data_IF_290541620972
#
_entry.id   IF_290541620972
#
_cell.length_a   1.000
_cell.length_b   1.000
_cell.length_c   1.000
_cell.angle_alpha   90.00
_cell.angle_beta   90.00
_cell.angle_gamma   90.00
#
_symmetry.space_group_name_H-M   'P 1'
#
loop_
_entity.id
_entity.type
_entity.pdbx_description
1 polymer ?
#
# COMPACT_ATOMS: atom_id res chain seq x y z
N UNK A 1 -9.52 7.94 -21.37
CA UNK A 1 -8.83 8.29 -19.94
C UNK A 1 -7.77 6.91 -20.29
N UNK A 2 -6.15 7.42 -19.67
CA UNK A 2 -5.47 6.83 -19.28
C UNK A 2 -5.48 5.85 -18.25
N UNK A 3 -5.31 4.72 -18.41
CA UNK A 3 -4.95 3.53 -17.45
C UNK A 3 -3.34 3.26 -17.50
N UNK A 4 -3.19 2.37 -15.60
CA UNK A 4 -1.62 2.02 -15.61
C UNK A 4 -1.06 1.32 -16.56
N UNK A 5 -2.04 0.12 -16.85
CA UNK A 5 -1.86 -0.59 -18.23
C UNK A 5 -1.65 0.30 -19.29
N UNK A 6 -2.18 1.01 -20.02
CA UNK A 6 -1.98 1.86 -20.85
C UNK A 6 -1.04 2.71 -20.79
N UNK A 7 -1.09 3.49 -19.57
CA UNK A 7 0.37 4.30 -19.29
C UNK A 7 1.62 3.33 -19.41
N UNK A 8 1.82 2.55 -18.78
CA UNK A 8 3.17 1.56 -18.92
C UNK A 8 3.58 1.40 -20.11
N UNK A 9 2.37 0.48 -21.13
CA UNK A 9 2.85 0.31 -22.51
C UNK A 9 3.29 1.38 -23.22
N UNK A 10 3.12 2.89 -22.87
CA UNK A 10 3.56 4.15 -23.86
C UNK A 10 5.35 4.43 -22.95
N UNK A 11 5.38 4.21 -21.64
CA UNK A 11 6.56 4.66 -21.59
C UNK A 11 7.43 3.42 -22.28
N UNK A 12 7.32 2.12 -22.20
CA UNK A 12 7.95 0.67 -23.05
C UNK A 12 8.14 1.36 -24.62
N UNK A 13 6.85 1.65 -25.06
CA UNK A 13 6.91 2.07 -26.13
C UNK A 13 8.13 3.70 -26.88
N UNK A 14 8.25 4.29 -25.34
CA UNK A 14 9.06 5.45 -26.08
C UNK A 14 8.33 5.99 -26.85
N UNK A 15 7.85 6.39 -27.12
CA UNK A 15 7.11 7.20 -28.56
C UNK A 15 7.23 8.43 -28.44
N UNK A 16 8.06 9.36 -29.54
CA UNK A 16 8.15 10.79 -29.43
C UNK A 16 7.32 11.90 -29.26
N UNK A 17 6.18 11.63 -29.57
CA UNK A 17 4.70 11.98 -29.52
C UNK A 17 4.80 12.41 -27.65
N UNK A 18 5.00 11.78 -26.49
CA UNK A 18 4.79 11.01 -25.47
C UNK A 18 5.85 11.76 -24.33
N UNK A 19 6.71 12.54 -24.89
CA UNK A 19 7.83 12.62 -24.31
C UNK A 19 8.04 13.20 -23.12
N UNK A 20 6.43 13.64 -22.56
CA UNK A 20 6.36 14.27 -20.95
C UNK A 20 6.45 13.01 -20.25
N UNK A 21 5.58 11.92 -20.70
CA UNK A 21 5.70 10.46 -19.87
C UNK A 21 6.88 10.16 -19.47
N UNK A 22 7.54 10.13 -20.65
CA UNK A 22 9.21 9.47 -20.24
C UNK A 22 9.76 10.41 -19.44
N UNK A 23 9.97 11.38 -19.52
CA UNK A 23 10.75 12.34 -18.66
C UNK A 23 10.02 12.21 -17.12
N UNK A 24 9.02 12.12 -16.69
CA UNK A 24 8.02 11.61 -15.92
C UNK A 24 8.75 10.58 -15.02
N UNK A 25 8.17 9.81 -15.79
CA UNK A 25 9.37 8.14 -15.62
C UNK A 25 10.59 7.82 -15.55
N UNK A 26 11.61 8.88 -16.09
CA UNK A 26 12.90 8.91 -15.43
C UNK A 26 12.95 9.95 -14.02
N UNK A 27 12.54 10.97 -14.05
CA UNK A 27 12.28 11.82 -12.91
C UNK A 27 11.44 10.93 -11.98
N UNK A 28 10.89 10.12 -11.91
CA UNK A 28 10.39 9.32 -10.33
C UNK A 28 11.24 8.21 -10.37
N UNK A 29 12.09 7.44 -11.43
CA UNK A 29 13.11 6.95 -10.85
C UNK A 29 14.01 7.31 -9.98
N UNK A 30 14.68 8.45 -10.76
CA UNK A 30 15.76 9.29 -10.05
C UNK A 30 15.22 9.61 -8.11
N UNK A 31 14.36 9.77 -8.06
CA UNK A 31 13.60 10.30 -7.34
C UNK A 31 13.51 9.09 -6.11
N UNK A 32 12.57 7.44 -6.70
CA UNK A 32 12.73 6.66 -5.83
C UNK A 32 14.55 6.64 -5.17
N UNK A 33 15.10 5.95 -6.64
CA UNK A 33 16.60 6.06 -6.28
C UNK A 33 16.94 6.91 -4.66
N UNK A 34 16.68 7.98 -4.99
CA UNK A 34 17.14 9.64 -4.01
C UNK A 34 16.62 9.08 -2.83
N UNK A 35 15.43 8.53 -2.55
CA UNK A 35 14.60 8.73 -1.16
C UNK A 35 15.43 7.11 -0.29
N UNK A 36 15.91 5.92 -1.22
CA UNK A 36 16.88 4.91 -0.76
C UNK A 36 17.89 4.95 -0.07
N UNK A 37 18.45 6.09 -0.68
CA UNK A 37 20.15 6.82 0.13
C UNK A 37 19.31 7.82 1.17
N UNK A 38 18.69 8.37 1.06
CA UNK A 38 18.38 8.66 2.72
C UNK A 38 17.47 7.78 3.62
N UNK A 39 17.59 6.61 3.21
CA UNK A 39 17.58 5.70 4.29
C UNK A 39 15.79 5.30 4.32
N UNK A 40 15.03 5.47 3.53
CA UNK A 40 13.69 4.81 3.26
C UNK A 40 13.76 3.42 2.93
N UNK A 41 12.62 3.01 3.63
CA UNK A 41 12.31 1.11 3.43
C UNK A 41 11.48 1.18 2.76
N UNK A 42 11.71 -0.02 1.82
CA UNK A 42 10.32 -0.70 0.92
C UNK A 42 9.73 -1.28 1.91
N UNK A 43 8.18 -0.70 1.77
CA UNK A 43 6.98 -1.51 2.67
C UNK A 43 6.18 -2.21 1.64
N UNK A 44 6.70 -2.83 0.61
CA UNK A 44 5.72 -3.26 -0.78
C UNK A 44 4.81 -4.65 -0.37
N UNK A 45 3.87 -4.08 -0.38
CA UNK A 45 2.90 -5.19 0.38
C UNK A 45 1.95 -5.89 -1.23
N UNK A 46 1.43 -7.14 -0.80
CA UNK A 46 0.73 -7.37 -2.11
C UNK A 46 -0.83 -7.22 -1.34
N UNK A 47 -1.00 -5.51 -1.72
CA UNK A 47 -2.83 -5.72 -1.35
C UNK A 47 -3.72 -6.17 -2.54
N UNK A 48 -4.82 -6.65 -2.41
CA UNK A 48 -5.50 -6.85 -3.24
C UNK A 48 -6.58 -5.82 -3.37
N UNK A 49 -6.97 -5.78 -4.80
CA UNK A 49 -8.22 -4.83 -4.72
C UNK A 49 -9.07 -5.64 -5.81
N UNK A 50 -10.09 -5.65 -4.97
CA UNK A 50 -11.54 -5.68 -6.04
C UNK A 50 -12.03 -4.66 -6.58
N UNK A 51 -13.00 -5.33 -7.82
CA UNK A 51 -14.03 -4.44 -8.27
C UNK A 51 -14.71 -5.58 -9.09
N UNK A 52 -16.22 -5.37 -8.38
CA UNK A 52 -17.37 -6.14 -8.88
C UNK A 52 -18.09 -4.94 -9.55
N UNK A 53 -18.22 -5.77 -10.89
CA UNK A 53 -19.31 -4.85 -12.15
C UNK A 53 -20.55 -5.89 -11.67
N UNK A 54 -21.66 -4.84 -11.93
CA UNK A 54 -23.08 -4.81 -11.79
C UNK A 54 -23.77 -5.62 -10.53
N UNK A 55 -23.08 -5.66 -9.03
CA UNK A 55 -23.39 -6.25 -8.26
C UNK A 55 -24.73 -6.58 -7.57
N UNK A 56 -25.63 -6.09 -8.34
CA UNK A 56 -26.96 -6.35 -8.29
C UNK A 56 -27.56 -7.62 -9.27
N UNK A 57 -26.53 -8.14 -9.93
CA UNK A 57 -26.46 -9.30 -11.20
C UNK A 57 -26.27 -10.53 -10.19
N UNK A 58 -27.34 -11.71 -10.83
CA UNK A 58 -27.40 -13.14 -9.63
C UNK A 58 -25.69 -13.75 -10.15
N UNK A 59 -24.94 -13.27 -10.88
CA UNK A 59 -23.54 -13.73 -10.97
C UNK A 59 -22.52 -12.66 -11.49
N UNK A 60 -22.17 -11.33 -10.39
CA UNK A 60 -21.66 -10.32 -10.93
C UNK A 60 -20.03 -10.73 -11.14
N UNK A 61 -19.89 -10.09 -12.07
CA UNK A 61 -18.51 -10.11 -12.69
C UNK A 61 -17.28 -9.30 -11.85
N UNK A 62 -16.64 -10.39 -11.11
CA UNK A 62 -15.72 -9.59 -10.13
C UNK A 62 -14.11 -9.98 -11.09
N UNK A 63 -13.50 -8.98 -10.79
CA UNK A 63 -12.34 -8.75 -11.33
C UNK A 63 -11.61 -8.30 -10.05
N UNK A 64 -9.79 -8.48 -9.57
CA UNK A 64 -8.74 -8.47 -9.16
C UNK A 64 -7.55 -7.95 -10.26
N UNK A 65 -7.55 -6.85 -8.34
CA UNK A 65 -5.79 -6.73 -9.17
C UNK A 65 -5.03 -6.79 -8.11
N UNK A 66 -3.83 -6.79 -8.03
CA UNK A 66 -2.78 -6.07 -6.60
C UNK A 66 -1.88 -5.09 -7.73
N UNK A 67 -1.89 -4.28 -6.88
CA UNK A 67 -0.62 -3.23 -6.62
C UNK A 67 0.64 -3.72 -7.01
N UNK A 68 0.97 -3.20 -7.86
CA UNK A 68 2.44 -3.44 -8.60
C UNK A 68 3.40 -2.59 -8.91
N UNK A 69 4.37 -1.64 -7.43
CA UNK A 69 4.63 -0.24 -7.51
C UNK A 69 5.94 -0.77 -8.34
N UNK A 70 6.22 -2.36 -8.84
CA UNK A 70 7.50 -2.46 -9.96
C UNK A 70 6.84 -1.99 -11.45
N UNK A 71 5.74 -1.95 -11.72
CA UNK A 71 5.18 -1.19 -12.33
C UNK A 71 5.38 0.47 -13.00
N UNK A 72 6.30 0.72 -14.40
CA UNK A 72 6.52 1.88 -14.23
C UNK A 72 5.64 2.69 -14.81
N UNK A 73 4.06 2.98 -14.45
CA UNK A 73 3.17 4.09 -14.17
C UNK A 73 2.96 3.78 -12.81
N UNK A 74 2.67 2.80 -12.31
CA UNK A 74 2.55 3.08 -10.56
C UNK A 74 3.55 3.07 -10.19
N UNK A 75 4.78 2.96 -10.20
CA UNK A 75 5.89 3.65 -9.73
C UNK A 75 5.95 5.11 -9.94
N UNK A 76 5.97 5.56 -11.18
CA UNK A 76 5.87 6.97 -11.76
C UNK A 76 5.04 7.89 -11.09
N UNK A 77 3.50 7.84 -10.59
CA UNK A 77 2.58 7.99 -10.22
C UNK A 77 2.62 8.24 -8.55
N UNK A 78 3.25 6.88 -7.79
CA UNK A 78 3.58 6.87 -6.35
C UNK A 78 4.44 8.01 -5.94
N UNK A 79 5.59 8.05 -6.30
CA UNK A 79 6.75 9.07 -6.45
C UNK A 79 6.45 10.90 -6.50
N UNK A 80 5.84 10.56 -7.69
CA UNK A 80 5.20 12.18 -8.19
C UNK A 80 4.16 12.18 -6.77
N UNK A 81 3.32 11.90 -6.66
CA UNK A 81 2.70 12.14 -5.14
C UNK A 81 3.70 11.83 -3.76
N UNK A 82 4.23 11.55 -3.63
CA UNK A 82 5.34 11.53 -2.68
C UNK A 82 6.05 13.01 -2.24
N UNK A 83 6.83 13.00 -4.02
CA UNK A 83 7.19 14.45 -4.09
C UNK A 83 6.32 15.55 -3.95
N UNK A 84 5.39 15.40 -3.89
CA UNK A 84 4.02 16.77 -3.88
C UNK A 84 3.95 16.41 -2.60
N UNK A 85 3.95 15.52 -1.92
CA UNK A 85 3.69 15.64 -0.45
C UNK A 85 5.33 16.00 0.10
N UNK A 86 6.25 16.29 0.03
CA UNK A 86 7.11 16.08 0.38
C UNK A 86 7.52 17.76 0.54
N UNK A 87 7.06 18.73 -0.34
CA UNK A 87 7.49 20.06 -1.03
C UNK A 87 6.39 20.95 0.63
N UNK A 88 5.51 19.92 0.89
CA UNK A 88 4.67 20.90 1.95
C UNK A 88 5.21 20.99 3.11
N UNK A 89 5.83 19.99 3.87
CA UNK A 89 6.05 20.30 5.23
C UNK A 89 7.18 21.61 4.86
N UNK A 90 8.15 21.73 3.99
CA UNK A 90 8.83 23.08 4.23
C UNK A 90 8.37 24.35 3.86
N UNK A 91 7.47 24.18 3.26
CA UNK A 91 6.47 25.42 2.84
C UNK A 91 5.35 25.30 4.14
N UNK A 92 4.69 24.71 4.62
CA UNK A 92 4.19 25.15 5.99
C UNK A 92 5.15 25.55 7.36
N UNK A 93 6.57 24.98 7.26
CA UNK A 93 7.32 25.73 8.60
C UNK A 93 7.79 26.41 8.07
N UNK A 94 8.01 26.82 6.96
CA UNK A 94 8.43 28.62 6.21
C UNK A 94 7.55 29.61 6.50
N UNK A 95 6.38 29.42 6.67
CA UNK A 95 5.12 30.15 6.14
C UNK A 95 4.08 30.13 7.34
N UNK A 96 5.35 29.00 8.62
CA UNK A 96 3.93 29.17 9.82
C UNK A 96 2.84 28.54 9.98
N UNK A 97 2.70 27.66 8.87
CA UNK A 97 1.33 27.50 8.42
C UNK A 97 1.02 26.14 9.45
N UNK A 98 0.34 25.89 10.30
CA UNK A 98 -0.27 24.49 10.93
C UNK A 98 -0.64 23.06 9.89
N UNK A 99 -0.15 22.25 9.36
CA UNK A 99 -0.35 21.19 8.72
C UNK A 99 -0.11 19.90 9.16
N UNK A 100 -1.09 18.80 9.34
CA UNK A 100 -1.18 17.93 9.40
C UNK A 100 0.57 17.20 9.24
N UNK A 101 1.68 17.02 9.81
CA UNK A 101 2.71 16.72 9.32
C UNK A 101 3.27 15.31 10.21
N UNK A 102 3.53 14.38 8.80
CA UNK A 102 2.70 12.99 9.08
C UNK A 102 4.16 12.24 9.10
N UNK A 103 4.55 11.39 10.37
CA UNK A 103 5.93 11.34 10.53
C UNK A 103 6.19 10.26 11.63
N UNK A 104 7.21 9.47 11.46
CA UNK A 104 7.59 7.94 12.82
C UNK A 104 8.56 8.82 13.55
N UNK A 105 8.13 8.78 15.45
CA UNK A 105 9.15 9.31 16.38
C UNK A 105 10.16 8.41 16.12
N UNK A 106 11.76 8.56 15.96
CA UNK A 106 13.03 8.21 15.11
C UNK A 106 12.67 6.44 16.18
N UNK A 107 12.28 5.77 15.47
CA UNK A 107 12.48 4.12 16.21
C UNK A 107 13.93 3.81 14.68
N UNK A 108 15.19 3.20 15.53
CA UNK A 108 16.21 3.00 14.93
C UNK A 108 15.98 1.30 14.89
N UNK A 109 15.22 1.45 13.40
CA UNK A 109 15.28 0.19 12.74
C UNK A 109 16.21 0.43 11.91
N UNK A 110 17.17 -0.67 12.01
CA UNK A 110 18.02 -0.65 10.72
C UNK A 110 17.74 -1.32 9.65
N UNK A 111 18.13 -0.63 8.56
CA UNK A 111 17.98 -1.04 7.01
C UNK A 111 17.97 -2.47 6.68
N UNK A 112 20.07 -3.15 7.78
CA UNK A 112 20.09 -4.52 7.19
C UNK A 112 19.18 -5.40 8.11
N UNK A 113 18.50 -5.04 8.88
CA UNK A 113 17.99 -6.19 10.36
C UNK A 113 17.16 -7.25 9.23
N UNK A 114 16.90 -6.92 8.16
CA UNK A 114 15.77 -8.03 7.08
C UNK A 114 16.37 -8.33 6.10
N UNK A 115 17.85 -7.97 5.79
CA UNK A 115 18.84 -7.65 4.73
C UNK A 115 18.73 -9.76 4.19
N UNK A 116 18.57 -10.19 5.36
CA UNK A 116 19.22 -11.87 5.44
C UNK A 116 17.37 -12.49 4.53
N UNK A 117 16.43 -11.51 4.22
CA UNK A 117 15.22 -12.22 3.80
C UNK A 117 15.13 -11.62 2.44
N UNK A 118 14.11 -12.34 1.43
CA UNK A 118 14.15 -11.69 0.16
C UNK A 118 13.48 -10.77 -0.01
N UNK A 119 13.84 -9.90 -0.94
CA UNK A 119 13.47 -8.46 -1.24
C UNK A 119 11.94 -8.79 -1.72
N UNK A 120 10.91 -7.88 -1.16
CA UNK A 120 9.47 -7.63 -1.63
C UNK A 120 8.86 -7.85 -0.43
N UNK A 121 7.41 -8.82 -0.41
CA UNK A 121 6.70 -8.90 0.72
C UNK A 121 7.39 -8.96 2.17
N UNK A 122 7.99 -10.76 1.98
CA UNK A 122 8.74 -11.31 2.75
C UNK A 122 9.33 -10.17 3.59
N UNK A 123 10.60 -9.83 3.24
CA UNK A 123 11.06 -8.46 3.74
C UNK A 123 10.31 -7.26 4.00
N UNK A 124 9.22 -7.05 3.66
CA UNK A 124 8.07 -5.74 4.10
C UNK A 124 7.50 -6.41 5.20
N UNK A 125 7.11 -7.35 5.05
CA UNK A 125 6.25 -7.79 6.64
C UNK A 125 7.13 -7.91 7.47
N UNK A 126 8.79 -8.18 7.59
CA UNK A 126 9.24 -7.68 8.45
C UNK A 126 9.20 -6.59 9.40
N UNK A 127 9.43 -5.70 8.56
CA UNK A 127 9.87 -4.15 8.34
C UNK A 127 8.95 -3.85 9.15
N UNK A 128 7.47 -3.84 8.43
CA UNK A 128 6.23 -3.21 9.33
C UNK A 128 5.60 -3.96 10.52
N UNK A 129 5.86 -5.12 11.21
CA UNK A 129 5.72 -5.14 12.47
C UNK A 129 6.38 -4.77 13.57
N UNK A 130 7.73 -4.47 12.88
CA UNK A 130 8.27 -3.96 14.48
C UNK A 130 8.33 -2.36 14.38
N UNK A 131 7.94 -1.54 12.87
CA UNK A 131 7.64 -0.34 12.98
C UNK A 131 6.60 0.44 13.68
N UNK A 132 6.27 1.31 14.52
CA UNK A 132 5.60 2.35 14.88
C UNK A 132 4.77 2.74 14.04
N UNK A 133 3.81 2.86 14.53
CA UNK A 133 2.65 3.56 13.64
C UNK A 133 3.04 5.15 13.15
N UNK A 134 2.83 6.02 12.34
CA UNK A 134 2.73 7.18 11.64
C UNK A 134 1.74 8.16 12.68
N UNK A 135 2.64 8.75 13.18
CA UNK A 135 2.02 10.02 14.46
C UNK A 135 1.57 11.40 13.54
N UNK A 136 1.01 12.27 13.92
CA UNK A 136 0.43 13.39 12.79
C UNK A 136 1.34 14.73 13.98
N UNK A 137 2.06 15.54 13.86
CA UNK A 137 2.03 16.62 14.30
C UNK A 137 1.36 17.59 13.53
N UNK A 138 0.78 18.85 14.28
CA UNK A 138 0.08 19.79 13.85
C UNK A 138 0.98 20.94 13.57
N UNK A 139 2.35 21.67 13.85
CA UNK A 139 2.61 22.31 14.29
C UNK A 139 4.63 22.70 13.82
N UNK A 140 5.02 21.43 13.67
CA UNK A 140 6.00 21.14 13.10
C UNK A 140 6.05 20.14 12.04
N UNK A 141 7.71 20.05 10.49
CA UNK A 141 7.74 18.69 10.39
C UNK A 141 8.26 17.59 11.40
N UNK A 142 7.80 16.56 11.19
CA UNK A 142 8.37 14.95 11.83
C UNK A 142 9.21 14.70 10.51
N UNK A 143 10.20 13.85 10.63
CA UNK A 143 10.64 13.05 9.84
C UNK A 143 9.85 11.54 9.82
N UNK A 144 9.59 11.01 8.48
CA UNK A 144 8.93 9.98 8.03
C UNK A 144 9.90 8.99 7.57
N UNK A 145 10.42 8.10 8.60
CA UNK A 145 11.15 6.75 7.96
C UNK A 145 11.06 6.11 7.20
N UNK A 146 9.94 5.62 6.83
CA UNK A 146 9.82 4.40 6.13
C UNK A 146 9.92 4.90 4.12
N UNK A 147 9.40 6.62 4.70
CA UNK A 147 9.77 7.54 2.96
C UNK A 147 11.42 8.25 3.22
N UNK A 148 11.91 8.04 3.95
CA UNK A 148 13.10 8.78 3.87
C UNK A 148 13.26 9.91 3.82
N UNK A 149 11.98 10.75 4.45
CA UNK A 149 11.87 12.59 4.27
C UNK A 149 11.99 12.69 5.56
N UNK A 150 12.49 14.37 5.71
CA UNK A 150 12.76 15.14 6.60
C UNK A 150 11.60 15.71 7.21
N UNK A 151 10.26 15.56 6.37
CA UNK A 151 8.91 15.63 6.59
C UNK A 151 7.98 15.32 5.36
N UNK A 152 6.68 14.86 5.92
CA UNK A 152 5.73 14.34 5.15
C UNK A 152 4.39 14.97 5.11
N UNK A 153 3.30 15.74 4.53
CA UNK A 153 2.20 16.24 4.50
C UNK A 153 1.13 15.66 3.10
N UNK A 154 0.44 14.72 3.60
CA UNK A 154 -0.54 14.00 2.36
C UNK A 154 -1.90 15.42 1.76
N UNK A 155 -1.09 15.71 0.88
CA UNK A 155 -2.22 16.76 -0.19
C UNK A 155 -2.49 16.20 -1.20
N UNK A 156 -2.43 15.21 -1.73
CA UNK A 156 -2.94 14.65 -2.64
C UNK A 156 -4.18 13.83 -3.12
N UNK A 157 -4.83 13.95 -2.22
CA UNK A 157 -6.30 12.80 -2.32
C UNK A 157 -7.07 14.13 -1.50
N UNK A 158 -7.40 15.25 -1.42
CA UNK A 158 -8.64 15.76 -0.61
C UNK A 158 -9.64 15.42 -0.79
N UNK A 159 -10.42 14.60 -1.84
CA UNK A 159 -11.87 14.18 -1.85
C UNK A 159 -11.74 12.44 -0.93
N UNK A 160 -11.01 12.13 -1.00
CA UNK A 160 -11.40 11.03 -0.18
C UNK A 160 -10.34 10.91 1.31
N UNK A 161 -9.83 11.42 1.32
CA UNK A 161 -8.65 11.80 2.91
C UNK A 161 -9.35 13.53 3.43
N UNK A 162 -9.96 12.90 4.63
CA UNK A 162 -9.96 14.18 5.41
C UNK A 162 -8.82 14.98 5.67
N UNK A 163 -7.89 14.68 6.01
CA UNK A 163 -6.68 15.23 6.44
C UNK A 163 -5.97 16.00 5.45
N UNK A 164 -5.88 15.85 4.24
CA UNK A 164 -5.38 16.44 3.08
C UNK A 164 -6.52 17.81 2.86
N UNK A 165 -7.96 17.23 2.86
CA UNK A 165 -9.17 18.47 2.71
C UNK A 165 -8.35 19.75 3.44
N UNK A 166 -8.34 19.25 4.68
CA UNK A 166 -7.95 20.45 5.64
C UNK A 166 -6.45 20.79 5.43
N UNK A 167 -5.58 20.53 4.93
CA UNK A 167 -4.32 20.79 4.48
C UNK A 167 -4.51 21.83 3.33
N UNK A 168 -5.66 21.46 2.49
CA UNK A 168 -5.63 21.64 1.26
C UNK A 168 -6.28 23.50 2.09
N UNK A 169 -7.27 23.41 2.80
CA UNK A 169 -7.63 24.64 3.30
C UNK A 169 -6.48 25.76 4.26
N UNK A 170 -5.95 24.84 5.02
CA UNK A 170 -4.97 25.90 5.00
C UNK A 170 -4.02 26.45 4.30
N UNK A 171 -3.25 25.73 3.06
CA UNK A 171 -2.57 26.44 2.11
C UNK A 171 -3.71 27.42 1.18
N UNK A 172 -4.50 27.45 1.12
CA UNK A 172 -5.58 28.22 0.23
C UNK A 172 -5.62 29.15 1.09
N UNK A 173 -6.26 29.33 2.06
CA UNK A 173 -6.37 30.56 3.07
C UNK A 173 -5.45 31.35 3.34
N UNK A 174 -3.73 30.87 3.36
CA UNK A 174 -2.43 31.39 3.16
C UNK A 174 -2.68 32.10 1.72
N UNK A 175 -2.45 31.37 0.84
CA UNK A 175 -2.11 32.30 -0.33
C UNK A 175 -3.26 32.94 -0.81
N UNK A 176 -4.22 33.19 -0.29
CA UNK A 176 -5.35 34.73 -0.63
C UNK A 176 -4.81 35.47 0.66
N UNK A 177 -3.66 35.11 1.74
CA UNK A 177 -3.68 36.12 2.56
C UNK A 177 -4.79 36.54 3.54
N UNK A 178 -5.43 35.07 3.74
CA UNK A 178 -5.96 34.80 4.95
C UNK A 178 -5.92 33.88 5.74
N UNK A 179 -5.95 34.54 7.20
CA UNK A 179 -5.67 33.94 8.48
C UNK A 179 -5.83 32.37 8.07
N UNK A 180 -5.04 30.97 8.97
CA UNK A 180 -5.47 29.97 9.13
C UNK A 180 -6.26 29.56 9.27
N UNK A 181 -7.40 28.75 8.05
CA UNK A 181 -8.59 28.30 8.94
C UNK A 181 -8.43 27.39 10.10
N UNK A 182 -7.60 27.16 10.49
CA UNK A 182 -7.44 26.18 11.75
C UNK A 182 -6.34 25.99 12.97
N UNK A 183 -6.50 26.51 13.64
CA UNK A 183 -5.21 26.05 14.49
C UNK A 183 -4.84 25.24 14.82
N UNK A 184 -3.39 24.92 14.95
CA UNK A 184 -2.81 23.75 15.77
C UNK A 184 -3.89 22.62 16.23
N UNK A 185 -4.60 23.16 17.84
CA UNK A 185 -5.28 22.45 17.93
C UNK A 185 -6.43 22.34 17.79
N UNK A 186 -7.06 22.94 16.60
CA UNK A 186 -8.33 22.41 16.19
C UNK A 186 -7.93 21.42 15.11
N UNK A 187 -7.00 21.28 14.02
CA UNK A 187 -6.72 20.43 13.99
C UNK A 187 -6.52 18.99 14.21
N UNK A 188 -5.51 19.29 15.20
CA UNK A 188 -5.59 18.06 16.46
C UNK A 188 -6.73 17.66 17.17
N UNK A 189 -7.61 18.12 17.06
CA UNK A 189 -9.05 17.46 17.73
C UNK A 189 -9.97 17.19 16.75
N UNK A 190 -9.70 17.41 15.47
CA UNK A 190 -10.54 17.37 13.91
C UNK A 190 -10.09 15.30 14.02
N UNK A 191 -8.81 15.57 13.78
CA UNK A 191 -7.93 14.59 13.44
C UNK A 191 -7.89 13.42 14.39
N UNK A 192 -8.14 13.32 15.71
CA UNK A 192 -8.52 12.48 16.85
C UNK A 192 -10.00 12.02 16.70
N UNK A 193 -10.95 12.67 16.67
CA UNK A 193 -12.24 12.53 15.64
C UNK A 193 -12.13 11.95 14.45
N UNK A 194 -11.83 12.07 13.45
CA UNK A 194 -11.56 10.88 12.23
C UNK A 194 -10.65 9.97 12.77
N UNK A 195 -9.51 9.71 13.79
CA UNK A 195 -9.26 8.36 14.22
C UNK A 195 -10.21 7.52 14.85
N UNK A 196 -10.75 7.88 15.88
CA UNK A 196 -12.03 7.43 16.62
C UNK A 196 -12.66 6.53 15.21
N UNK A 197 -12.93 7.27 14.33
CA UNK A 197 -13.78 6.23 13.00
C UNK A 197 -13.43 5.57 11.69
N UNK A 198 -11.97 5.42 12.08
CA UNK A 198 -11.32 5.42 11.13
C UNK A 198 -10.99 3.61 11.28
N UNK A 199 -10.82 3.09 12.45
CA UNK A 199 -11.06 1.78 12.73
C UNK A 199 -12.17 1.18 12.21
N UNK A 200 -13.20 1.63 12.58
CA UNK A 200 -14.76 1.39 12.11
C UNK A 200 -15.25 1.28 10.25
N UNK A 201 -14.60 1.99 9.95
CA UNK A 201 -14.69 2.07 8.47
C UNK A 201 -13.86 1.51 7.86
N UNK A 202 -12.30 1.05 8.38
CA UNK A 202 -11.12 0.55 7.88
C UNK A 202 -12.07 -1.44 7.94
N UNK A 203 -12.63 -1.64 8.89
CA UNK A 203 -13.50 -3.09 9.68
C UNK A 203 -14.63 -3.37 8.43
N UNK A 204 -15.62 -2.48 8.44
CA UNK A 204 -16.56 -2.46 7.34
C UNK A 204 -16.07 -2.86 5.59
N UNK A 205 -14.80 -1.88 5.66
CA UNK A 205 -13.95 -2.27 4.26
C UNK A 205 -13.14 -3.46 4.20
N UNK A 206 -12.76 -4.01 5.33
CA UNK A 206 -11.96 -4.91 5.01
C UNK A 206 -12.87 -6.40 4.98
N UNK A 207 -14.29 -6.05 5.82
CA UNK A 207 -15.01 -7.35 5.37
C UNK A 207 -15.64 -7.45 4.17
N UNK A 208 -16.02 -6.30 3.83
CA UNK A 208 -16.71 -6.59 2.23
C UNK A 208 -15.52 -7.11 1.18
N UNK A 209 -14.27 -6.49 1.31
CA UNK A 209 -13.33 -6.61 0.52
C UNK A 209 -12.92 -8.42 0.91
N UNK A 210 -12.62 -8.75 2.17
CA UNK A 210 -12.79 -10.42 1.94
C UNK A 210 -13.64 -11.13 1.65
N UNK A 211 -15.01 -10.92 2.07
CA UNK A 211 -16.17 -11.52 1.48
C UNK A 211 -16.36 -11.82 -0.32
N UNK A 212 -15.97 -10.35 -1.10
CA UNK A 212 -15.43 -10.26 -2.47
C UNK A 212 -14.33 -11.77 -3.01
N UNK A 213 -13.33 -11.10 -2.33
CA UNK A 213 -12.13 -12.15 -2.22
C UNK A 213 -12.38 -13.59 -1.87
N UNK A 214 -13.18 -14.36 -1.05
CA UNK A 214 -13.68 -15.39 -0.87
C UNK A 214 -14.70 -15.79 -2.44
N UNK A 215 -15.61 -14.88 -2.51
CA UNK A 215 -16.47 -15.14 -3.46
C UNK A 215 -15.84 -15.67 -4.81
N UNK A 216 -14.55 -14.51 -5.37
CA UNK A 216 -13.61 -14.83 -6.19
C UNK A 216 -12.90 -16.01 -6.32
N UNK A 217 -12.45 -16.69 -4.93
CA UNK A 217 -11.54 -17.77 -4.99
C UNK A 217 -12.96 -19.22 -4.94
N UNK A 218 -13.89 -18.73 -4.63
CA UNK A 218 -15.17 -19.93 -4.90
C UNK A 218 -15.43 -20.38 -5.86
N UNK A 219 -15.78 -18.99 -6.86
CA UNK A 219 -15.57 -19.66 -8.41
C UNK A 219 -14.38 -19.85 -9.22
N UNK A 220 -13.18 -20.21 -8.53
CA UNK A 220 -12.25 -20.73 -9.29
C UNK A 220 -12.36 -22.28 -9.60
N UNK A 221 -11.71 -22.51 -10.77
CA UNK A 221 -11.74 -23.92 -10.85
C UNK A 221 -11.32 -24.91 -9.35
N UNK A 222 -12.14 -26.08 -9.30
CA UNK A 222 -11.40 -26.88 -8.34
C UNK A 222 -10.47 -27.52 -8.59
N UNK A 223 -9.49 -27.46 -7.56
CA UNK A 223 -8.25 -27.90 -7.92
C UNK A 223 -6.91 -26.98 -8.43
N UNK A 224 -7.62 -25.31 -8.97
CA UNK A 224 -6.46 -25.05 -9.53
C UNK A 224 -5.20 -24.83 -8.68
N UNK A 225 -4.18 -24.90 -8.96
CA UNK A 225 -3.21 -24.60 -8.15
C UNK A 225 -2.39 -23.17 -8.30
N UNK A 226 -1.81 -22.80 -7.66
CA UNK A 226 -2.01 -21.37 -7.21
C UNK A 226 -0.53 -20.98 -6.67
N UNK A 227 0.26 -19.96 -7.14
CA UNK A 227 1.71 -19.95 -6.13
C UNK A 227 1.44 -19.34 -5.11
N UNK A 228 1.93 -19.27 -3.87
CA UNK A 228 2.23 -18.73 -2.75
C UNK A 228 3.29 -18.77 -2.09
N UNK A 229 3.49 -17.52 -1.49
CA UNK A 229 4.33 -17.18 -0.70
C UNK A 229 4.44 -17.19 1.00
N UNK A 230 5.26 -18.18 1.18
CA UNK A 230 5.52 -18.14 2.72
C UNK A 230 6.10 -16.96 3.70
N UNK A 231 4.93 -15.93 4.32
CA UNK A 231 5.60 -14.93 5.51
C UNK A 231 6.05 -15.37 6.86
N UNK A 232 5.70 -16.38 7.13
CA UNK A 232 5.45 -16.47 8.76
C UNK A 232 5.56 -18.24 9.17
N UNK A 233 5.46 -18.39 10.36
CA UNK A 233 5.40 -20.21 10.64
C UNK A 233 4.52 -20.51 11.76
N UNK A 234 3.74 -19.37 12.74
CA UNK A 234 2.96 -19.86 13.73
C UNK A 234 1.99 -20.31 13.46
N UNK A 235 1.31 -19.59 12.28
CA UNK A 235 0.22 -20.12 10.99
C UNK A 235 0.68 -20.06 10.08
N UNK A 236 0.92 -20.75 9.10
CA UNK A 236 2.00 -20.42 7.66
C UNK A 236 0.91 -19.57 6.83
N UNK A 237 1.40 -18.13 7.05
CA UNK A 237 0.74 -16.79 6.39
C UNK A 237 1.40 -16.99 5.09
N UNK A 238 0.50 -17.16 3.82
CA UNK A 238 0.61 -16.93 2.60
C UNK A 238 0.17 -16.08 1.84
N UNK A 239 0.78 -15.68 0.76
CA UNK A 239 -0.11 -14.70 0.03
C UNK A 239 -0.85 -15.23 -1.05
N UNK A 240 -1.89 -15.73 -1.03
CA UNK A 240 -2.67 -16.46 -1.91
C UNK A 240 -2.56 -15.63 -3.64
N UNK A 241 -3.48 -16.31 -4.25
CA UNK A 241 -3.59 -15.70 -6.03
C UNK A 241 -4.29 -14.60 -5.54
N UNK A 242 -4.14 -13.56 -6.03
CA UNK A 242 -4.44 -12.11 -6.04
C UNK A 242 -4.09 -11.11 -4.46
N UNK A 243 -2.66 -11.67 -4.16
CA UNK A 243 -2.60 -10.86 -2.82
C UNK A 243 -3.11 -11.02 -1.35
N UNK A 244 -3.92 -11.91 -1.37
CA UNK A 244 -4.41 -12.50 0.08
C UNK A 244 -4.47 -12.89 0.76
N UNK A 245 -3.26 -12.54 2.40
CA UNK A 245 -3.02 -13.23 3.58
C UNK A 245 -4.26 -14.13 4.13
N UNK A 246 -3.68 -15.49 3.73
CA UNK A 246 -4.39 -16.79 4.33
C UNK A 246 -3.47 -17.66 4.93
N UNK A 247 -4.04 -18.13 5.61
CA UNK A 247 -3.18 -19.25 6.73
C UNK A 247 -3.09 -20.70 6.10
N UNK A 248 -2.25 -21.31 5.78
CA UNK A 248 -2.50 -22.43 5.47
C UNK A 248 -1.11 -23.72 6.79
N UNK A 249 -1.39 -25.24 5.89
CA UNK A 249 -0.80 -26.26 6.48
C UNK A 249 0.53 -26.55 5.42
N UNK A 250 1.75 -26.22 6.17
CA UNK A 250 2.83 -26.54 4.78
C UNK A 250 4.03 -27.38 5.22
N UNK A 251 4.37 -28.28 4.59
CA UNK A 251 5.41 -29.55 4.69
C UNK A 251 6.77 -28.87 5.57
N UNK A 252 7.06 -29.94 6.03
CA UNK A 252 8.45 -29.88 7.15
C UNK A 252 9.23 -29.45 6.31
N UNK A 253 9.98 -28.40 6.47
CA UNK A 253 11.30 -27.97 6.02
C UNK A 253 11.10 -27.02 5.00
N UNK A 254 9.93 -26.25 5.44
CA UNK A 254 9.40 -24.70 4.10
C UNK A 254 9.85 -23.98 5.09
N UNK A 255 10.78 -22.87 4.33
CA UNK A 255 11.37 -21.71 4.84
C UNK A 255 10.44 -20.41 4.80
N UNK A 256 10.75 -19.24 5.58
CA UNK A 256 10.13 -17.82 5.09
C UNK A 256 10.95 -18.02 4.01
N UNK A 257 10.09 -16.91 3.10
CA UNK A 257 10.20 -16.84 1.48
C UNK A 257 10.67 -18.09 0.95
N UNK A 258 10.17 -19.20 1.24
CA UNK A 258 9.96 -20.05 0.03
C UNK A 258 8.75 -19.70 -0.67
N UNK A 259 8.60 -20.20 -2.17
CA UNK A 259 7.29 -20.19 -2.91
C UNK A 259 6.41 -21.81 -2.75
N UNK A 260 5.30 -21.95 -2.70
CA UNK A 260 4.77 -23.29 -2.40
C UNK A 260 3.37 -23.21 -3.71
N UNK A 261 3.06 -24.30 -3.58
CA UNK A 261 1.86 -24.53 -4.81
C UNK A 261 0.74 -24.91 -3.28
N UNK A 262 -0.42 -23.66 -3.92
CA UNK A 262 -1.22 -24.09 -2.92
C UNK A 262 -2.82 -24.24 -3.88
N UNK A 263 -3.67 -25.04 -3.13
CA UNK A 263 -5.51 -24.78 -3.85
C UNK A 263 -6.14 -24.71 -3.11
N UNK A 264 -7.53 -24.16 -3.64
CA UNK A 264 -8.45 -23.86 -2.55
C UNK A 264 -9.15 -24.88 -2.19
N UNK A 265 -9.24 -25.05 -1.24
CA UNK A 265 -9.87 -26.61 -0.77
C UNK A 265 -11.55 -26.44 -0.30
N UNK A 266 -11.71 -25.04 0.73
CA UNK A 266 -12.92 -24.67 0.72
C UNK A 266 -12.90 -23.29 0.89
N UNK A 267 -13.73 -22.38 0.43
CA UNK A 267 -14.09 -21.32 0.74
C UNK A 267 -15.79 -20.81 0.65
N UNK A 268 -15.98 -20.05 2.02
CA UNK A 268 -17.29 -19.61 2.18
C UNK A 268 -17.47 -18.31 2.88
N UNK A 269 -17.55 -17.29 1.39
CA UNK A 269 -18.07 -15.90 1.46
C UNK A 269 -18.86 -15.26 3.12
N UNK A 270 -19.73 -16.16 3.41
CA UNK A 270 -20.51 -15.57 4.30
C UNK A 270 -20.27 -16.32 5.90
N UNK A 271 -19.66 -16.94 6.33
CA UNK A 271 -19.02 -17.75 6.83
C UNK A 271 -17.37 -17.44 7.27
N UNK A 272 -16.87 -16.52 6.69
CA UNK A 272 -15.85 -15.89 6.51
C UNK A 272 -14.62 -16.71 6.57
N UNK A 273 -15.33 -18.42 6.10
CA UNK A 273 -14.16 -19.53 5.65
C UNK A 273 -13.29 -19.51 4.28
N UNK A 274 -12.11 -19.60 4.98
CA UNK A 274 -10.74 -20.35 4.01
C UNK A 274 -10.19 -21.56 4.03
N UNK A 275 -9.95 -22.32 3.28
CA UNK A 275 -8.83 -23.36 3.44
C UNK A 275 -8.53 -23.65 2.40
N UNK A 276 -7.41 -23.62 2.64
CA UNK A 276 -6.00 -23.97 1.26
C UNK A 276 -5.40 -24.73 1.67
N UNK A 277 -4.90 -25.94 0.85
CA UNK A 277 -4.05 -27.21 1.19
C UNK A 277 -3.00 -26.90 0.18
N UNK A 278 -1.36 -26.91 0.46
CA UNK A 278 -0.55 -27.24 -0.02
C UNK A 278 -0.41 -28.60 -0.85
N UNK A 279 -0.12 -28.00 -2.02
CA UNK A 279 0.18 -29.24 -3.37
C UNK A 279 1.17 -29.74 -3.62
N UNK A 280 1.98 -30.81 -2.84
CA UNK A 280 3.46 -31.49 -1.87
C UNK A 280 2.94 -31.95 -3.85
N UNK A 281 4.69 -31.39 -4.62
CA UNK A 281 4.79 -32.32 -5.35
C UNK A 281 5.66 -33.98 -5.27
N UNK A 282 4.92 -34.64 -5.43
CA UNK A 282 5.83 -36.48 -5.01
C UNK A 282 6.61 -36.22 -6.30
N UNK A 283 7.79 -35.88 -6.37
CA UNK A 283 8.87 -36.73 -6.79
C UNK A 283 8.53 -38.27 -6.91
N UNK A 284 8.53 -38.68 -7.79
CA UNK A 284 8.22 -40.26 -8.31
C UNK A 284 9.81 -40.27 -8.53
N UNK A 285 10.80 -40.57 -7.68
CA UNK A 285 12.23 -41.09 -8.00
C UNK A 285 11.75 -42.63 -8.78
N UNK A 286 12.03 -42.12 -10.12
CA UNK A 286 12.44 -43.42 -11.24
C UNK A 286 13.50 -44.62 -10.69
#
# INVERSE_FOLDING_TARGET
MLTYESASELIHLNLEEEVELKILSEDATFRLQWHHQQGAIDTADLETHIKVANPDDPEPSINTYVENHADPAMGLVSEMMVLCSEVLPTFGSYNNIPLPYRGQLQSYVDASLFAHLPEGPVRSSGYVRIMHAAEIDFRKPVRHLVLGLPGYVQFTSPIRRYMDLLAHYQVKAFLRGDSPAFTAGQLEGIASSVNMNAPVAKRLFSCSLKYWILEFLRRQPKGKRSHALVLRFIYCSIIAPGGYQASAWVSVGVQIGDEIDVRVEEAHPCEDVLALKEVVQRNVKT
#
